data_IF_174076254687
#
_entry.id   IF_174076254687
#
_cell.length_a   1.000
_cell.length_b   1.000
_cell.length_c   1.000
_cell.angle_alpha   90.00
_cell.angle_beta   90.00
_cell.angle_gamma   90.00
#
_symmetry.space_group_name_H-M   'P 1'
#
loop_
_entity.id
_entity.type
_entity.pdbx_description
1 polymer ?
#
# COMPACT_ATOMS: atom_id res chain seq x y z
N UNK A 1 47.97 8.59 -24.42
CA UNK A 1 47.65 10.11 -23.84
C UNK A 1 47.02 10.47 -25.12
N UNK A 2 45.87 10.88 -24.92
CA UNK A 2 45.46 12.02 -25.95
C UNK A 2 44.12 12.60 -24.70
N UNK A 3 44.76 13.93 -24.78
CA UNK A 3 43.15 14.45 -23.50
C UNK A 3 42.17 15.37 -24.83
N UNK A 4 41.08 14.77 -24.47
CA UNK A 4 39.75 15.30 -25.21
C UNK A 4 39.45 16.89 -24.36
N UNK A 5 39.55 17.64 -24.55
CA UNK A 5 38.98 19.60 -23.92
C UNK A 5 37.57 19.49 -24.21
N UNK A 6 36.75 19.97 -22.73
CA UNK A 6 35.33 20.27 -22.78
C UNK A 6 35.55 21.69 -22.71
N UNK A 7 34.92 22.54 -23.87
CA UNK A 7 34.83 23.91 -23.79
C UNK A 7 33.76 24.08 -23.24
N UNK A 8 33.23 25.35 -21.79
CA UNK A 8 32.60 25.40 -20.97
C UNK A 8 31.73 26.53 -21.69
N UNK A 9 30.56 26.87 -22.17
CA UNK A 9 29.95 27.67 -22.76
C UNK A 9 29.78 28.73 -21.81
N UNK A 10 29.65 29.88 -21.17
CA UNK A 10 29.67 30.85 -20.48
C UNK A 10 28.52 31.67 -20.80
N UNK A 11 27.17 31.34 -20.00
CA UNK A 11 26.04 32.34 -20.67
C UNK A 11 26.39 33.94 -19.39
N UNK A 12 26.66 34.67 -20.20
CA UNK A 12 26.65 35.87 -20.32
C UNK A 12 25.04 36.53 -19.29
N UNK A 13 25.24 37.18 -18.44
CA UNK A 13 23.81 38.24 -17.46
C UNK A 13 23.39 39.28 -18.06
N UNK A 14 22.46 39.42 -17.97
CA UNK A 14 21.48 40.65 -18.98
C UNK A 14 20.99 41.13 -17.52
N UNK A 15 21.23 41.60 -16.73
CA UNK A 15 20.03 42.44 -15.69
C UNK A 15 19.19 42.63 -15.98
N UNK A 16 18.30 42.73 -15.97
CA UNK A 16 16.66 43.56 -15.19
C UNK A 16 15.88 43.01 -14.78
N UNK A 17 15.47 43.32 -13.59
CA UNK A 17 13.90 42.72 -12.70
C UNK A 17 14.16 41.81 -12.09
N UNK A 18 14.36 42.11 -10.88
CA UNK A 18 14.26 41.38 -9.72
C UNK A 18 13.69 40.21 -9.41
N UNK A 19 14.47 38.69 -9.76
CA UNK A 19 13.95 37.63 -8.99
C UNK A 19 14.90 36.90 -9.27
N UNK A 20 15.38 36.28 -7.60
CA UNK A 20 16.34 35.55 -7.62
C UNK A 20 16.03 34.18 -7.79
N UNK A 21 16.23 33.31 -9.00
CA UNK A 21 16.23 32.53 -9.18
C UNK A 21 17.46 31.69 -9.38
N UNK A 22 17.43 30.71 -7.71
CA UNK A 22 18.07 29.34 -7.81
C UNK A 22 17.96 27.98 -8.57
N UNK A 23 18.79 28.24 -9.72
CA UNK A 23 19.08 26.87 -10.33
C UNK A 23 20.12 25.75 -8.93
N UNK A 24 19.40 24.80 -9.08
CA UNK A 24 20.02 23.93 -8.69
C UNK A 24 20.78 22.92 -9.73
N UNK A 25 22.40 23.04 -9.42
CA UNK A 25 22.45 22.47 -11.01
C UNK A 25 22.47 20.57 -11.50
N UNK A 26 22.71 20.38 -12.66
CA UNK A 26 22.00 18.51 -12.89
C UNK A 26 23.30 18.37 -12.80
N UNK A 27 23.26 16.85 -12.73
CA UNK A 27 24.70 16.10 -12.43
C UNK A 27 24.12 14.92 -13.25
N UNK A 28 24.61 14.96 -14.43
CA UNK A 28 24.88 13.94 -15.97
C UNK A 28 24.31 11.89 -15.11
N UNK A 29 23.42 11.87 -15.94
CA UNK A 29 23.17 10.50 -16.36
C UNK A 29 22.01 9.57 -16.87
N UNK A 30 21.78 10.12 -18.15
CA UNK A 30 20.18 9.48 -18.49
C UNK A 30 20.68 8.91 -19.47
N UNK A 31 20.44 6.90 -19.45
CA UNK A 31 21.01 6.13 -20.63
C UNK A 31 19.99 4.96 -20.51
N UNK A 32 18.88 4.65 -21.27
CA UNK A 32 17.96 3.71 -20.65
C UNK A 32 17.37 3.13 -22.22
N UNK A 33 18.35 2.11 -22.85
CA UNK A 33 17.60 1.21 -23.89
C UNK A 33 16.89 0.41 -23.49
N UNK A 34 15.73 0.30 -24.10
CA UNK A 34 14.70 -0.84 -23.94
C UNK A 34 14.83 -1.64 -24.69
N UNK A 35 15.23 -3.10 -24.08
CA UNK A 35 15.38 -4.29 -24.73
C UNK A 35 14.08 -5.42 -24.65
N UNK A 36 13.58 -5.55 -25.76
CA UNK A 36 11.93 -6.81 -25.59
C UNK A 36 12.46 -8.09 -25.84
N UNK A 37 11.60 -9.32 -25.23
CA UNK A 37 11.98 -10.17 -25.80
C UNK A 37 10.32 -10.73 -26.31
N UNK A 38 10.41 -11.75 -26.62
CA UNK A 38 9.07 -12.38 -27.56
C UNK A 38 8.20 -13.32 -27.17
N UNK A 39 7.14 -13.49 -27.44
CA UNK A 39 5.79 -14.55 -27.46
C UNK A 39 5.91 -15.69 -27.71
N UNK A 40 5.33 -16.65 -26.58
CA UNK A 40 5.01 -17.84 -27.12
C UNK A 40 3.66 -18.63 -26.20
N UNK A 41 3.11 -19.84 -26.82
CA UNK A 41 1.95 -19.86 -26.87
C UNK A 41 0.89 -20.47 -25.64
N UNK A 42 -0.79 -20.33 -25.87
CA UNK A 42 -1.09 -21.13 -24.64
C UNK A 42 -1.57 -22.83 -24.71
N UNK A 43 -1.94 -23.31 -23.98
CA UNK A 43 -2.24 -24.61 -23.51
C UNK A 43 -3.28 -24.82 -22.74
N UNK A 44 -4.41 -25.82 -23.99
CA UNK A 44 -5.72 -25.53 -23.36
C UNK A 44 -5.93 -26.84 -22.27
N UNK A 45 -7.11 -26.99 -21.51
CA UNK A 45 -7.60 -27.82 -19.87
C UNK A 45 -7.94 -29.11 -20.35
N UNK A 46 -8.30 -29.69 -19.34
CA UNK A 46 -9.37 -30.03 -18.60
C UNK A 46 -9.06 -30.68 -16.98
N UNK A 47 -10.75 -30.54 -16.54
CA UNK A 47 -11.05 -30.86 -14.89
C UNK A 47 -10.78 -31.89 -14.42
N UNK A 48 -10.96 -31.70 -12.92
CA UNK A 48 -12.30 -32.26 -12.40
C UNK A 48 -12.40 -31.36 -11.26
N UNK A 49 -13.67 -31.20 -10.29
CA UNK A 49 -14.58 -30.45 -9.62
C UNK A 49 -13.21 -30.80 -8.24
N UNK A 50 -12.67 -29.70 -7.54
CA UNK A 50 -11.88 -29.92 -6.18
C UNK A 50 -12.70 -28.95 -5.02
N UNK A 51 -12.46 -29.06 -3.80
CA UNK A 51 -12.80 -28.23 -2.91
C UNK A 51 -12.10 -27.40 -2.31
N UNK A 52 -12.34 -26.36 -2.20
CA UNK A 52 -11.40 -25.22 -1.87
C UNK A 52 -11.06 -25.16 -0.37
N UNK A 53 -9.77 -25.26 -0.40
CA UNK A 53 -8.57 -24.97 0.33
C UNK A 53 -8.72 -23.20 1.55
N UNK A 54 -8.47 -23.28 2.65
CA UNK A 54 -8.79 -22.22 3.51
C UNK A 54 -7.84 -20.92 2.66
N UNK A 55 -8.40 -20.03 2.27
CA UNK A 55 -7.88 -18.90 2.05
C UNK A 55 -7.43 -18.13 3.01
N UNK A 56 -5.74 -17.83 2.91
CA UNK A 56 -4.65 -16.92 4.13
C UNK A 56 -5.20 -15.47 3.35
N UNK A 57 -5.74 -14.67 4.39
CA UNK A 57 -5.69 -13.10 3.98
C UNK A 57 -4.46 -12.57 5.58
N UNK A 58 -3.23 -11.93 4.65
CA UNK A 58 -2.35 -10.77 5.68
C UNK A 58 -2.88 -9.83 5.91
N UNK A 59 -3.56 -9.11 7.16
CA UNK A 59 -3.65 -7.98 7.40
C UNK A 59 -2.56 -6.99 8.08
N UNK A 60 -1.56 -6.24 7.38
CA UNK A 60 -0.65 -5.10 7.99
C UNK A 60 -1.14 -4.14 8.64
N UNK A 61 -0.87 -3.90 9.96
CA UNK A 61 -1.86 -2.93 10.88
C UNK A 61 -0.46 -2.16 11.01
N UNK A 62 -0.83 -1.14 11.70
CA UNK A 62 -0.05 0.38 12.20
C UNK A 62 -1.06 0.44 13.41
N UNK A 63 -0.49 0.76 14.49
CA UNK A 63 -1.08 0.48 15.93
C UNK A 63 -2.04 2.31 16.13
N UNK A 64 -1.33 3.15 14.87
CA UNK A 64 -1.36 4.64 15.27
C UNK A 64 -2.25 4.90 14.18
N UNK A 65 -3.67 5.36 14.00
CA UNK A 65 -4.42 6.17 13.05
C UNK A 65 -4.90 5.44 12.04
N UNK A 66 -4.38 4.24 11.76
CA UNK A 66 -5.15 3.63 10.11
C UNK A 66 -6.77 3.24 10.86
N UNK A 67 -7.18 2.73 9.37
CA UNK A 67 -8.49 2.15 9.07
C UNK A 67 -8.03 0.22 9.56
N UNK A 68 -6.79 -0.13 9.81
CA UNK A 68 -6.41 -1.14 10.32
C UNK A 68 -7.08 -1.49 11.57
N UNK A 69 -8.21 -1.62 12.49
CA UNK A 69 -9.14 -1.49 13.45
C UNK A 69 -9.41 -3.00 13.60
N UNK A 70 -9.47 -3.18 14.57
CA UNK A 70 -10.10 -5.06 14.86
C UNK A 70 -11.37 -5.15 14.42
N UNK A 71 -12.38 -3.94 13.80
CA UNK A 71 -13.10 -4.05 12.76
C UNK A 71 -12.91 -4.47 11.84
N UNK A 72 -11.86 -4.59 10.38
CA UNK A 72 -11.58 -4.98 8.97
C UNK A 72 -10.90 -6.44 9.83
N UNK A 73 -10.24 -7.12 11.03
CA UNK A 73 -9.87 -8.23 11.36
C UNK A 73 -11.10 -9.36 11.74
N UNK A 74 -12.01 -8.54 12.09
CA UNK A 74 -13.50 -9.01 12.54
C UNK A 74 -14.53 -9.52 11.34
N UNK A 75 -14.28 -8.23 10.22
CA UNK A 75 -14.86 -8.58 8.74
C UNK A 75 -14.22 -9.26 8.01
N UNK A 76 -13.16 -9.78 7.83
CA UNK A 76 -12.69 -11.06 7.61
C UNK A 76 -12.91 -12.13 8.00
N UNK A 77 -12.93 -12.15 9.43
CA UNK A 77 -13.13 -13.42 10.01
C UNK A 77 -14.59 -13.67 9.85
N UNK A 78 -15.40 -13.09 9.46
CA UNK A 78 -16.65 -12.92 9.02
C UNK A 78 -17.45 -13.53 7.87
N UNK A 79 -16.46 -12.87 6.84
CA UNK A 79 -16.67 -13.28 5.15
C UNK A 79 -16.02 -14.37 5.03
N UNK A 80 -14.90 -14.94 5.80
CA UNK A 80 -14.30 -16.11 5.27
C UNK A 80 -14.55 -17.51 5.77
N UNK A 81 -15.18 -18.11 4.90
CA UNK A 81 -16.44 -19.26 5.22
C UNK A 81 -14.82 -19.87 5.30
N UNK A 82 -14.28 -20.62 6.16
CA UNK A 82 -13.29 -21.72 6.56
C UNK A 82 -11.42 -20.79 6.66
N UNK A 83 -11.53 -19.86 6.04
CA UNK A 83 -10.08 -18.75 5.37
C UNK A 83 -9.55 -18.63 7.26
N UNK A 84 -8.13 -18.08 7.25
CA UNK A 84 -7.45 -17.82 7.87
C UNK A 84 -6.97 -16.23 8.01
N UNK A 85 -6.76 -15.67 8.78
CA UNK A 85 -6.65 -14.52 8.96
C UNK A 85 -5.14 -13.92 9.76
N UNK A 86 -4.28 -13.84 9.15
CA UNK A 86 -2.99 -13.18 9.98
C UNK A 86 -3.06 -11.51 10.33
N UNK A 87 -2.91 -11.20 11.52
CA UNK A 87 -3.33 -9.59 11.42
C UNK A 87 -1.62 -9.43 12.27
N UNK A 88 -1.42 -8.47 11.74
CA UNK A 88 0.40 -7.98 12.26
C UNK A 88 -0.23 -6.54 13.07
N UNK A 89 1.12 -6.58 14.17
CA UNK A 89 1.26 -5.18 14.93
C UNK A 89 2.79 -5.21 15.69
N UNK A 90 2.85 -4.13 15.79
CA UNK A 90 4.08 -3.55 16.67
C UNK A 90 4.13 -4.43 17.75
N UNK A 91 2.64 -4.45 19.34
CA UNK A 91 3.18 -5.20 20.23
C UNK A 91 1.84 -6.01 20.11
N UNK A 92 1.71 -7.21 20.07
CA UNK A 92 0.61 -8.26 20.42
C UNK A 92 0.29 -8.53 21.48
N UNK A 93 1.17 -8.58 22.28
CA UNK A 93 0.72 -8.58 23.92
C UNK A 93 -0.19 -7.82 24.50
N UNK A 94 0.11 -6.44 24.06
CA UNK A 94 -0.55 -5.07 24.22
C UNK A 94 -1.78 -4.88 23.31
N UNK A 95 -2.17 -5.93 22.32
CA UNK A 95 -3.42 -5.84 21.77
C UNK A 95 -4.61 -6.55 22.14
N UNK A 96 -5.14 -6.11 23.20
CA UNK A 96 -6.39 -6.76 23.65
C UNK A 96 -7.80 -7.16 23.03
N UNK A 97 -8.05 -6.13 21.85
CA UNK A 97 -9.11 -5.62 21.23
C UNK A 97 -8.85 -7.38 20.46
N UNK A 98 -7.26 -7.34 19.24
CA UNK A 98 -6.78 -8.81 18.60
C UNK A 98 -6.69 -10.32 19.15
N UNK A 99 -6.56 -10.14 20.87
CA UNK A 99 -6.56 -11.44 21.39
C UNK A 99 -7.54 -11.66 21.62
N UNK A 100 -8.98 -11.04 22.19
CA UNK A 100 -10.18 -10.94 22.53
C UNK A 100 -11.04 -11.77 21.19
N UNK A 101 -10.88 -11.15 19.63
CA UNK A 101 -11.15 -11.61 19.09
C UNK A 101 -10.43 -13.09 18.48
N UNK A 102 -9.28 -13.21 19.17
CA UNK A 102 -8.44 -14.55 18.37
C UNK A 102 -9.51 -15.61 19.54
N UNK A 103 -10.23 -15.04 20.69
CA UNK A 103 -10.70 -15.99 21.36
C UNK A 103 -12.38 -16.64 21.12
N UNK A 104 -12.41 -15.81 20.36
CA UNK A 104 -14.08 -15.54 19.96
C UNK A 104 -14.35 -16.16 18.47
N UNK A 105 -13.25 -17.23 18.06
CA UNK A 105 -13.02 -17.30 16.64
C UNK A 105 -11.94 -19.32 16.92
N UNK A 106 -13.02 -19.82 16.38
CA UNK A 106 -11.95 -21.32 16.33
C UNK A 106 -10.74 -20.98 16.18
N UNK A 107 -9.83 -22.29 16.95
CA UNK A 107 -8.67 -22.36 17.27
C UNK A 107 -7.96 -22.26 15.38
N UNK A 108 -6.94 -21.24 15.11
CA UNK A 108 -6.23 -21.41 13.83
C UNK A 108 -6.81 -20.22 12.90
N UNK A 109 -8.20 -19.65 13.09
CA UNK A 109 -8.60 -18.48 12.41
C UNK A 109 -7.84 -17.62 12.49
N UNK A 110 -7.61 -16.69 13.47
CA UNK A 110 -6.41 -15.60 13.71
C UNK A 110 -5.05 -15.75 14.22
N UNK A 111 -4.40 -15.62 13.56
CA UNK A 111 -2.81 -15.43 14.44
C UNK A 111 -2.66 -14.26 14.30
N UNK A 112 -1.44 -13.95 15.22
CA UNK A 112 -1.65 -12.26 15.67
C UNK A 112 -0.22 -12.27 16.23
N UNK A 113 0.62 -11.53 15.00
CA UNK A 113 1.73 -11.86 14.75
C UNK A 113 2.51 -10.08 14.90
N UNK A 114 4.02 -10.19 15.73
CA UNK A 114 4.70 -9.00 15.81
C UNK A 114 5.24 -8.38 14.51
N UNK A 115 5.15 -7.27 13.67
CA UNK A 115 5.92 -6.16 12.44
C UNK A 115 5.69 -5.18 12.99
N UNK A 116 6.68 -4.30 12.75
CA UNK A 116 7.00 -2.98 12.52
C UNK A 116 7.52 -2.82 10.97
N UNK A 117 6.57 -2.33 10.31
CA UNK A 117 7.18 -1.38 8.60
C UNK A 117 7.80 -0.53 8.36
N UNK A 118 8.79 -0.35 9.56
CA UNK A 118 10.02 0.48 9.74
C UNK A 118 11.24 -0.47 9.89
N UNK A 119 11.24 -1.52 10.73
CA UNK A 119 12.13 -2.58 10.58
C UNK A 119 12.45 -3.65 9.84
N UNK A 120 12.68 -3.72 8.85
CA UNK A 120 12.26 -4.91 7.53
C UNK A 120 12.87 -6.28 8.87
N UNK A 121 13.50 -6.27 9.31
CA UNK A 121 14.06 -7.58 10.01
C UNK A 121 12.61 -8.19 10.70
N UNK A 122 12.41 -7.37 11.59
CA UNK A 122 10.19 -8.02 11.93
C UNK A 122 9.43 -8.24 10.45
N UNK A 123 9.58 -7.71 9.38
CA UNK A 123 9.16 -8.09 8.20
C UNK A 123 9.36 -9.50 7.95
N UNK A 124 10.58 -9.29 7.28
CA UNK A 124 11.10 -10.99 7.80
C UNK A 124 10.86 -12.39 8.15
N UNK A 125 10.77 -11.76 9.73
CA UNK A 125 10.74 -12.44 10.78
C UNK A 125 8.90 -13.19 10.66
N UNK A 126 8.11 -11.99 10.21
CA UNK A 126 6.59 -12.51 10.07
C UNK A 126 6.33 -13.45 8.84
N UNK A 127 7.24 -12.61 7.58
CA UNK A 127 7.27 -13.54 6.25
C UNK A 127 7.24 -15.21 6.88
N UNK A 128 8.22 -15.32 7.39
CA UNK A 128 8.91 -16.86 7.85
C UNK A 128 8.08 -17.76 8.74
N UNK A 129 7.69 -16.70 9.94
CA UNK A 129 6.31 -17.56 11.11
C UNK A 129 5.47 -17.52 9.85
N UNK A 130 5.05 -16.91 8.45
CA UNK A 130 3.28 -17.49 7.82
C UNK A 130 3.79 -18.39 6.60
N UNK A 131 4.93 -18.29 6.62
CA UNK A 131 5.16 -19.18 5.88
C UNK A 131 5.43 -21.32 6.46
N UNK A 132 5.97 -21.17 7.75
CA UNK A 132 5.32 -22.15 8.61
C UNK A 132 4.59 -22.70 8.90
N UNK A 133 3.60 -21.71 9.08
CA UNK A 133 2.01 -21.78 9.95
C UNK A 133 1.16 -22.07 8.42
N UNK A 134 1.63 -21.68 7.47
CA UNK A 134 0.40 -21.37 6.33
C UNK A 134 1.18 -21.71 4.94
N UNK A 135 2.35 -21.21 4.52
CA UNK A 135 2.97 -21.94 2.99
C UNK A 135 2.30 -21.05 2.13
N UNK A 136 1.06 -20.52 2.23
CA UNK A 136 0.51 -19.44 1.38
C UNK A 136 0.40 -18.31 1.72
N UNK A 137 -0.33 -17.22 0.67
CA UNK A 137 -1.01 -16.10 1.04
C UNK A 137 -1.93 -15.65 -0.42
N UNK A 138 -2.87 -15.86 -0.25
CA UNK A 138 -4.03 -15.38 -1.26
C UNK A 138 -4.14 -14.01 -1.53
N UNK A 139 -4.48 -13.04 -0.11
CA UNK A 139 -4.97 -11.79 -0.13
C UNK A 139 -3.75 -10.79 0.91
N UNK A 140 -2.96 -10.07 0.47
CA UNK A 140 -2.42 -8.94 1.36
C UNK A 140 -2.71 -7.89 1.50
N UNK A 141 -3.33 -7.32 2.44
CA UNK A 141 -3.59 -5.85 2.93
C UNK A 141 -2.49 -4.91 3.58
N UNK A 142 -1.81 -3.96 3.07
CA UNK A 142 -1.05 -2.81 3.51
C UNK A 142 -2.28 -1.83 4.32
N UNK A 143 -2.54 -2.09 5.56
CA UNK A 143 -3.21 -0.46 5.40
C UNK A 143 -1.91 0.44 7.04
N UNK A 144 -1.07 0.01 7.37
CA UNK A 144 -0.36 0.75 7.46
C UNK A 144 -0.25 1.96 7.42
N UNK A 145 -0.19 3.01 7.50
CA UNK A 145 -0.05 4.17 7.76
C UNK A 145 -0.01 5.43 8.90
N UNK A 146 1.23 6.75 8.44
CA UNK A 146 0.89 7.72 9.01
C UNK A 146 0.31 9.24 8.38
N UNK A 147 -0.75 9.94 9.09
CA UNK A 147 -0.68 11.11 8.58
C UNK A 147 -0.13 12.32 9.61
N UNK A 148 -0.49 12.13 10.72
CA UNK A 148 0.03 12.86 11.92
C UNK A 148 0.61 11.73 12.93
N UNK A 149 1.07 12.10 14.06
CA UNK A 149 1.46 11.87 15.05
C UNK A 149 2.00 12.28 16.09
N UNK A 150 0.75 12.44 17.52
CA UNK A 150 1.39 13.67 18.38
C UNK A 150 2.65 13.77 18.50
N UNK A 151 3.11 15.08 18.71
CA UNK A 151 4.63 15.88 18.68
C UNK A 151 6.00 15.14 17.82
N UNK A 152 5.12 14.29 16.25
CA UNK A 152 6.43 13.79 15.60
C UNK A 152 6.40 14.48 14.38
N UNK A 153 4.81 14.34 13.88
CA UNK A 153 4.77 14.43 12.45
C UNK A 153 3.19 15.36 12.69
N UNK A 154 2.83 16.50 11.96
CA UNK A 154 1.36 17.23 12.02
C UNK A 154 1.76 17.26 10.50
N UNK A 155 0.37 17.35 9.82
CA UNK A 155 0.14 17.21 8.46
C UNK A 155 0.28 19.14 8.04
N UNK A 156 1.48 19.65 7.48
CA UNK A 156 1.79 20.80 6.93
C UNK A 156 0.94 21.37 5.98
N UNK A 157 -0.01 22.61 6.31
CA UNK A 157 -0.59 23.64 5.63
C UNK A 157 -0.31 24.34 5.28
N UNK A 158 1.13 24.79 5.32
CA UNK A 158 1.75 25.65 4.28
C UNK A 158 3.25 25.20 3.77
N UNK A 159 4.12 25.93 2.90
CA UNK A 159 5.53 25.52 2.43
C UNK A 159 6.20 25.54 3.64
N UNK A 160 6.26 26.86 4.12
CA UNK A 160 6.82 27.19 5.66
C UNK A 160 7.21 26.26 6.65
N UNK A 161 6.03 25.10 6.65
CA UNK A 161 6.04 24.33 7.87
C UNK A 161 6.28 22.85 7.15
N UNK A 162 7.17 22.58 6.19
CA UNK A 162 7.37 21.61 5.55
C UNK A 162 8.96 20.99 6.85
N UNK A 163 9.15 19.80 6.62
CA UNK A 163 10.05 19.15 7.51
C UNK A 163 10.95 18.40 6.73
N UNK A 164 11.95 18.18 6.52
CA UNK A 164 13.06 16.98 5.94
C UNK A 164 12.45 16.03 6.47
N UNK A 165 12.27 16.09 7.64
CA UNK A 165 12.25 15.08 8.80
C UNK A 165 10.88 14.84 8.49
N UNK A 166 9.83 15.05 8.37
CA UNK A 166 8.26 14.91 8.25
C UNK A 166 8.34 14.05 7.12
N UNK A 167 8.89 14.35 5.94
CA UNK A 167 9.05 14.16 4.44
C UNK A 167 9.19 12.62 4.87
N UNK A 168 10.72 12.50 5.06
CA UNK A 168 11.31 11.36 4.94
C UNK A 168 10.63 10.27 6.24
N UNK A 169 10.04 10.57 7.08
CA UNK A 169 9.34 9.45 8.18
C UNK A 169 7.88 9.60 7.67
N UNK A 170 7.31 10.08 6.57
CA UNK A 170 6.04 9.21 6.01
C UNK A 170 6.28 9.01 4.94
N UNK A 171 7.33 8.95 3.92
CA UNK A 171 8.26 7.85 2.86
C UNK A 171 8.10 6.64 3.49
N UNK A 172 8.87 6.62 4.18
CA UNK A 172 9.65 5.59 5.23
C UNK A 172 8.13 4.51 5.23
N UNK A 173 7.18 5.18 6.20
CA UNK A 173 6.33 4.08 7.06
C UNK A 173 5.16 4.16 5.50
N UNK A 174 4.84 5.03 4.83
CA UNK A 174 3.47 4.85 3.94
C UNK A 174 4.40 4.12 2.59
N UNK A 175 5.47 4.53 2.31
CA UNK A 175 5.98 3.96 0.91
C UNK A 175 6.57 2.82 0.93
N UNK A 176 7.89 2.73 1.91
CA UNK A 176 8.86 1.68 1.65
C UNK A 176 8.32 0.84 2.44
N UNK A 177 7.70 1.32 3.43
CA UNK A 177 7.19 -0.43 4.48
C UNK A 177 6.43 -1.07 3.52
N UNK A 178 5.16 -0.92 2.75
CA UNK A 178 4.30 -1.61 2.61
C UNK A 178 5.28 -2.43 1.12
N UNK A 179 5.81 -1.32 0.39
CA UNK A 179 6.83 -2.27 -0.37
C UNK A 179 8.02 -3.32 -0.12
N UNK A 180 8.46 -3.40 1.35
CA UNK A 180 9.52 -4.21 1.85
C UNK A 180 8.24 -5.27 2.27
N UNK A 181 7.22 -5.14 2.41
CA UNK A 181 6.45 -6.48 3.14
C UNK A 181 6.17 -7.51 1.44
N UNK A 182 5.77 -6.42 0.39
CA UNK A 182 5.27 -7.18 -0.41
C UNK A 182 6.46 -8.32 -1.40
N UNK A 183 7.53 -7.24 -0.57
CA UNK A 183 9.06 -7.96 -1.07
C UNK A 183 9.39 -9.10 -0.59
N UNK A 184 9.09 -9.76 0.92
CA UNK A 184 9.38 -10.60 1.91
C UNK A 184 8.11 -11.41 1.61
N UNK A 185 6.65 -11.13 1.43
CA UNK A 185 5.25 -11.95 1.38
C UNK A 185 5.62 -12.44 -0.07
N UNK A 186 6.15 -11.94 -0.94
CA UNK A 186 5.91 -12.13 -2.42
C UNK A 186 6.52 -14.03 -2.70
N UNK A 187 7.16 -14.50 -2.28
CA UNK A 187 6.97 -16.28 -1.80
C UNK A 187 5.91 -16.73 -1.59
N UNK A 188 5.16 -16.32 -0.59
CA UNK A 188 3.97 -16.76 -0.83
C UNK A 188 2.91 -16.76 -1.28
N UNK A 189 3.10 -15.33 -1.38
CA UNK A 189 1.72 -14.79 -3.29
C UNK A 189 1.80 -15.82 -3.97
N UNK A 190 2.97 -16.03 -4.58
CA UNK A 190 3.13 -16.66 -6.08
C UNK A 190 2.47 -18.18 -5.62
N UNK A 191 2.37 -18.82 -4.34
CA UNK A 191 2.14 -20.12 -4.04
C UNK A 191 0.29 -19.80 -3.96
N UNK A 192 -0.01 -18.92 -2.87
CA UNK A 192 -1.32 -18.41 -3.41
C UNK A 192 -2.13 -17.85 -4.46
N UNK A 193 -1.09 -17.78 -5.63
CA UNK A 193 -1.74 -17.30 -6.96
C UNK A 193 -1.84 -18.61 -7.84
N UNK A 194 -1.37 -19.47 -7.22
CA UNK A 194 -1.52 -20.77 -8.21
C UNK A 194 -2.38 -21.56 -8.07
N UNK A 195 -3.11 -21.26 -6.66
CA UNK A 195 -4.57 -22.01 -5.84
C UNK A 195 -5.30 -21.89 -6.57
N UNK A 196 -6.36 -23.12 -6.59
CA UNK A 196 -7.67 -22.67 -7.04
C UNK A 196 -8.40 -22.17 -6.25
N UNK A 197 -8.29 -20.70 -5.41
CA UNK A 197 -8.51 -19.87 -4.77
C UNK A 197 -10.03 -19.02 -5.77
N UNK A 198 -11.09 -19.05 -5.03
CA UNK A 198 -11.90 -18.26 -5.98
C UNK A 198 -12.06 -17.27 -6.62
N UNK A 199 -10.77 -16.83 -6.51
CA UNK A 199 -10.62 -15.39 -7.33
C UNK A 199 -9.30 -16.13 -8.01
N UNK A 200 -8.95 -17.05 -8.52
CA UNK A 200 -7.85 -17.68 -9.40
C UNK A 200 -6.72 -16.50 -9.70
N UNK A 201 -6.43 -15.84 -8.93
CA UNK A 201 -4.80 -14.93 -8.79
C UNK A 201 -4.99 -14.47 -7.02
N UNK A 202 -3.52 -14.10 -6.66
CA UNK A 202 -3.50 -13.57 -5.31
C UNK A 202 -3.39 -12.20 -5.43
N UNK A 203 -3.76 -11.01 -4.10
CA UNK A 203 -4.20 -9.91 -4.48
C UNK A 203 -3.50 -8.77 -3.86
N UNK A 204 -2.58 -7.75 -3.83
CA UNK A 204 -2.62 -6.82 -3.14
C UNK A 204 -3.37 -5.70 -2.75
N UNK A 205 -3.31 -5.60 -1.60
CA UNK A 205 -4.18 -4.33 -1.74
C UNK A 205 -3.61 -3.30 -0.69
N UNK A 206 -3.18 -1.98 -1.55
CA UNK A 206 -2.20 -0.71 -0.44
C UNK A 206 -3.60 0.20 -0.76
N UNK A 207 -3.62 0.72 1.02
CA UNK A 207 -4.29 1.49 1.11
C UNK A 207 -3.70 2.69 1.23
N UNK A 208 -4.36 3.28 0.14
CA UNK A 208 -3.73 5.03 -0.73
C UNK A 208 -4.79 5.71 -0.18
N UNK A 209 -4.59 7.13 -0.27
CA UNK A 209 -5.44 8.17 -0.25
C UNK A 209 -6.28 9.38 -1.54
N UNK A 210 -6.77 9.28 -2.05
CA UNK A 210 -7.42 10.63 -2.80
C UNK A 210 -6.33 11.73 -3.00
N UNK A 211 -5.93 12.35 -1.86
CA UNK A 211 -4.99 12.79 -2.07
C UNK A 211 -3.34 12.95 -2.43
N UNK A 212 -3.51 11.67 -2.75
CA UNK A 212 -2.24 11.09 -3.75
C UNK A 212 -2.16 11.41 -4.81
N UNK A 213 -3.81 11.56 -5.52
CA UNK A 213 -3.70 11.62 -7.28
C UNK A 213 -3.12 13.08 -7.56
N UNK A 214 -1.95 13.04 -8.42
CA UNK A 214 -1.02 14.40 -8.59
C UNK A 214 -2.46 15.12 -9.60
N UNK A 215 -2.96 14.18 -10.28
CA UNK A 215 -4.20 15.04 -11.29
C UNK A 215 -5.27 15.83 -10.31
N UNK A 216 -5.91 15.46 -9.59
CA UNK A 216 -6.63 16.04 -8.59
C UNK A 216 -6.42 16.85 -7.54
N UNK A 217 -5.15 17.65 -7.76
CA UNK A 217 -4.25 18.46 -6.62
C UNK A 217 -4.51 20.22 -6.74
N UNK A 218 -5.96 20.24 -6.45
CA UNK A 218 -6.16 21.74 -6.26
C UNK A 218 -6.08 22.30 -5.27
N UNK A 219 -5.86 21.46 -4.28
CA UNK A 219 -5.71 22.33 -2.50
C UNK A 219 -3.96 22.41 -2.27
N UNK A 220 -3.72 21.71 -2.46
CA UNK A 220 -2.18 21.62 -2.22
C UNK A 220 -1.82 21.65 -0.26
N UNK A 221 -1.11 21.59 0.27
CA UNK A 221 -0.75 21.23 1.54
C UNK A 221 -0.42 19.48 1.99
N UNK A 222 -0.27 19.34 3.07
CA UNK A 222 0.35 17.75 3.27
C UNK A 222 1.34 17.04 2.62
N UNK A 223 2.46 18.06 2.69
CA UNK A 223 3.21 17.99 1.41
C UNK A 223 3.99 16.47 1.95
N UNK A 224 4.34 16.10 3.09
CA UNK A 224 4.65 14.48 3.46
C UNK A 224 3.80 13.18 3.49
N UNK A 225 2.55 13.96 3.57
CA UNK A 225 1.71 12.99 3.25
C UNK A 225 0.83 12.37 1.81
N UNK A 226 0.67 13.66 0.96
CA UNK A 226 0.65 13.26 -0.19
C UNK A 226 1.75 12.77 -0.79
N UNK A 227 2.97 13.19 -0.93
CA UNK A 227 4.02 12.93 -1.35
C UNK A 227 4.45 11.31 -1.36
N UNK A 228 4.21 10.92 0.14
CA UNK A 228 4.49 9.43 0.20
C UNK A 228 3.45 8.56 0.19
N UNK A 229 2.02 9.11 -0.60
CA UNK A 229 0.81 8.45 -0.81
C UNK A 229 1.03 8.05 -1.89
N UNK A 230 1.52 9.20 -2.91
CA UNK A 230 1.76 9.34 -4.22
C UNK A 230 2.75 8.38 -4.69
N UNK A 231 4.39 8.50 -3.78
CA UNK A 231 5.13 7.47 -3.92
C UNK A 231 4.59 5.99 -3.95
N UNK A 232 3.63 5.54 -2.91
CA UNK A 232 3.16 4.47 -2.62
C UNK A 232 2.47 3.71 -4.22
N UNK A 233 1.66 4.81 -4.71
CA UNK A 233 1.09 4.57 -5.68
C UNK A 233 1.73 4.14 -7.01
N UNK A 234 3.18 5.04 -6.87
CA UNK A 234 4.05 4.86 -8.07
C UNK A 234 4.05 3.22 -8.20
N UNK A 235 5.08 2.87 -7.05
CA UNK A 235 6.12 1.87 -6.39
C UNK A 235 4.73 0.57 -6.47
N UNK A 236 3.39 0.76 -6.20
CA UNK A 236 2.83 -0.32 -6.43
C UNK A 236 2.44 -0.57 -7.95
N UNK A 237 2.34 0.37 -8.68
CA UNK A 237 2.30 0.54 -10.17
C UNK A 237 3.45 -0.78 -10.37
N UNK A 238 4.66 -0.32 -10.48
CA UNK A 238 5.97 -0.35 -11.33
C UNK A 238 5.92 -2.27 -10.34
N UNK A 239 5.61 -2.50 -9.04
CA UNK A 239 5.37 -4.08 -8.90
C UNK A 239 4.18 -4.47 -9.38
N UNK A 240 3.21 -4.23 -9.83
CA UNK A 240 2.08 -4.77 -10.28
C UNK A 240 2.24 -5.18 -12.22
N UNK A 241 3.20 -3.89 -12.56
CA UNK A 241 3.92 -4.82 -13.51
C UNK A 241 4.74 -5.89 -13.91
N UNK A 242 5.82 -5.82 -13.32
CA UNK A 242 6.77 -6.87 -12.88
C UNK A 242 6.02 -8.40 -12.54
N UNK A 243 4.87 -8.29 -11.36
CA UNK A 243 4.05 -9.51 -11.16
C UNK A 243 3.39 -9.76 -12.85
N UNK A 244 2.63 -8.97 -13.10
CA UNK A 244 1.38 -9.02 -14.28
C UNK A 244 2.37 -9.81 -15.55
N UNK A 245 3.70 -9.82 -15.37
CA UNK A 245 5.10 -10.42 -16.55
C UNK A 245 5.10 -11.94 -16.16
N UNK A 246 4.94 -12.60 -14.75
CA UNK A 246 5.47 -13.18 -14.17
C UNK A 246 4.90 -14.27 -13.34
N UNK A 247 3.82 -13.46 -12.42
CA UNK A 247 3.53 -14.23 -11.59
C UNK A 247 1.43 -14.06 -11.83
N UNK A 248 0.78 -14.96 -11.13
CA UNK A 248 -0.45 -14.94 -11.38
C UNK A 248 -1.11 -13.82 -9.84
N UNK A 249 -0.49 -12.53 -9.65
CA UNK A 249 -0.61 -11.85 -8.93
C UNK A 249 -0.89 -10.53 -9.29
N UNK A 250 -2.16 -9.78 -8.78
CA UNK A 250 -2.63 -8.54 -9.03
C UNK A 250 -2.50 -7.28 -7.56
N UNK A 251 -2.16 -6.04 -8.24
CA UNK A 251 -2.11 -5.17 -6.51
C UNK A 251 -2.89 -3.86 -7.49
N UNK A 252 -3.62 -3.64 -6.33
CA UNK A 252 -4.81 -2.81 -6.30
C UNK A 252 -4.22 -1.74 -4.89
N UNK A 253 -4.61 -0.42 -5.54
CA UNK A 253 -4.69 0.75 -4.54
C UNK A 253 -6.33 1.17 -4.37
N UNK A 254 -6.14 1.67 -2.81
CA UNK A 254 -7.68 1.44 -2.43
C UNK A 254 -7.82 2.66 -1.15
N UNK A 255 -8.29 3.69 -1.73
CA UNK A 255 -8.94 4.82 -0.60
C UNK A 255 -9.80 4.95 -0.03
N UNK A 256 -9.87 5.25 1.26
CA UNK A 256 -10.90 4.36 2.46
C UNK A 256 -12.21 5.35 2.09
N UNK A 257 -12.26 6.78 1.90
CA UNK A 257 -13.46 8.04 1.83
C UNK A 257 -12.35 8.67 2.76
N UNK A 258 -13.21 9.72 3.85
CA UNK A 258 -13.27 10.32 4.78
C UNK A 258 -13.79 9.33 5.98
N UNK A 259 -12.71 8.72 6.48
CA UNK A 259 -13.60 8.15 7.81
C UNK A 259 -13.08 8.72 9.20
N UNK A 260 -13.94 7.94 10.09
CA UNK A 260 -13.79 8.52 11.35
C UNK A 260 -12.85 7.55 12.46
N UNK A 261 -11.15 8.13 12.15
CA UNK A 261 -10.31 7.79 12.63
C UNK A 261 -9.43 8.88 13.37
N UNK A 262 -8.83 8.39 14.29
CA UNK A 262 -7.98 9.45 14.78
C UNK A 262 -6.91 9.79 14.21
N UNK A 263 -6.49 9.40 12.58
CA UNK A 263 -6.10 9.96 11.81
C UNK A 263 -6.39 11.31 11.12
N UNK A 264 -8.20 10.97 11.06
CA UNK A 264 -8.59 12.05 10.04
C UNK A 264 -9.62 12.99 11.21
N UNK A 265 -9.66 12.79 12.66
CA UNK A 265 -10.32 13.81 13.30
C UNK A 265 -10.17 15.15 13.46
N UNK A 266 -8.72 15.25 13.30
CA UNK A 266 -7.86 17.15 13.56
C UNK A 266 -8.97 17.63 12.02
N UNK A 267 -9.35 16.86 11.12
CA UNK A 267 -9.46 16.88 9.63
C UNK A 267 -11.09 17.09 9.16
N UNK A 268 -11.64 16.56 10.02
CA UNK A 268 -13.65 16.69 9.87
C UNK A 268 -14.42 17.62 9.80
N UNK A 269 -13.55 18.77 10.25
CA UNK A 269 -14.25 20.21 10.28
C UNK A 269 -14.71 20.72 8.85
N UNK A 270 -14.38 20.17 8.20
CA UNK A 270 -14.95 20.92 6.11
C UNK A 270 -15.48 19.50 5.76
N UNK A 271 -15.44 18.28 6.16
CA UNK A 271 -16.04 17.57 5.59
C UNK A 271 -17.76 17.35 5.41
N UNK A 272 -17.95 17.56 3.73
CA UNK A 272 -19.65 17.57 3.60
C UNK A 272 -20.21 16.18 4.30
N UNK A 273 -21.33 17.15 5.03
CA UNK A 273 -22.60 15.77 5.25
C UNK A 273 -22.59 14.74 4.76
N UNK A 274 -22.74 13.72 5.48
CA UNK A 274 -22.92 12.62 4.86
C UNK A 274 -21.29 11.96 4.12
N UNK A 275 -20.39 12.46 4.30
CA UNK A 275 -19.31 12.42 3.83
C UNK A 275 -18.19 11.58 4.53
N UNK A 276 -18.56 11.76 6.05
CA UNK A 276 -17.63 11.54 7.06
C UNK A 276 -18.26 9.74 7.39
N UNK A 277 -17.77 9.13 7.07
CA UNK A 277 -18.22 7.39 7.26
C UNK A 277 -17.59 6.35 8.50
N UNK A 278 -18.27 5.86 9.08
CA UNK A 278 -17.60 5.25 10.17
C UNK A 278 -16.80 4.08 9.86
N UNK A 279 -15.94 3.43 10.43
CA UNK A 279 -14.80 2.44 10.18
C UNK A 279 -15.89 1.33 9.84
N UNK A 280 -16.21 0.80 10.46
CA UNK A 280 -17.53 -0.62 9.60
C UNK A 280 -17.85 -0.17 8.20
N UNK A 281 -18.30 0.83 7.78
CA UNK A 281 -19.15 1.09 6.30
C UNK A 281 -17.68 1.41 5.29
N UNK A 282 -16.42 2.08 5.84
CA UNK A 282 -15.66 2.08 5.01
C UNK A 282 -14.61 0.82 4.91
N UNK A 283 -14.44 -0.02 5.77
CA UNK A 283 -13.74 -1.40 5.46
C UNK A 283 -14.69 -2.05 4.66
N UNK A 284 -16.36 -2.15 5.35
CA UNK A 284 -16.99 -3.38 4.61
C UNK A 284 -16.96 -2.75 2.72
N UNK A 285 -17.14 -1.55 2.39
CA UNK A 285 -16.97 -1.10 1.14
C UNK A 285 -15.47 -1.92 0.00
N UNK A 286 -14.68 -1.46 1.23
CA UNK A 286 -13.12 -1.63 0.64
C UNK A 286 -13.27 -3.30 0.28
N UNK A 287 -13.66 -3.83 1.13
CA UNK A 287 -13.77 -5.57 1.38
C UNK A 287 -14.73 -6.05 0.17
N UNK A 288 -15.52 -5.10 -0.11
CA UNK A 288 -16.66 -5.41 -1.63
C UNK A 288 -15.46 -4.77 -2.99
N UNK A 289 -14.90 -4.00 -2.82
CA UNK A 289 -14.28 -3.38 -3.80
C UNK A 289 -12.95 -4.96 -4.04
N UNK A 290 -12.50 -5.37 -2.61
CA UNK A 290 -11.64 -6.13 -2.81
C UNK A 290 -12.39 -8.10 -3.51
N UNK A 291 -13.23 -7.97 -3.47
CA UNK A 291 -14.02 -8.94 -3.86
C UNK A 291 -14.04 -8.99 -5.01
N UNK A 292 -14.57 -7.51 -5.82
CA UNK A 292 -14.79 -7.58 -7.10
C UNK A 292 -13.88 -7.45 -7.81
N UNK A 293 -12.35 -7.18 -7.83
CA UNK A 293 -11.21 -6.63 -8.23
C UNK A 293 -11.06 -8.30 -8.93
N UNK A 294 -10.52 -8.13 -10.71
CA UNK A 294 -10.48 -8.54 -11.97
C UNK A 294 -8.86 -8.79 -12.19
N UNK A 295 -8.32 -9.92 -12.94
CA UNK A 295 -7.02 -9.75 -13.42
C UNK A 295 -6.60 -8.54 -13.87
N UNK A 296 -7.47 -8.33 -14.82
CA UNK A 296 -7.89 -6.97 -15.43
C UNK A 296 -7.54 -5.49 -14.71
N UNK A 297 -7.90 -5.80 -13.65
CA UNK A 297 -7.75 -4.33 -12.39
C UNK A 297 -6.68 -4.30 -12.31
N UNK A 298 -5.37 -5.02 -12.90
CA UNK A 298 -3.71 -5.15 -11.90
C UNK A 298 -3.54 -3.24 -12.07
N UNK A 299 -3.02 -2.94 -11.03
CA UNK A 299 -2.35 -1.93 -11.52
C UNK A 299 -3.27 -0.29 -11.07
N UNK A 300 -4.52 -0.86 -10.91
CA UNK A 300 -4.99 0.37 -10.69
C UNK A 300 -5.99 0.86 -9.29
N UNK A 301 -6.14 2.26 -9.13
CA UNK A 301 -6.32 2.97 -7.87
C UNK A 301 -8.13 3.29 -7.95
N UNK A 302 -8.75 2.56 -6.72
CA UNK A 302 -10.05 2.50 -6.59
C UNK A 302 -10.32 3.48 -5.18
N UNK A 303 -11.58 3.87 -5.46
CA UNK A 303 -12.34 4.42 -4.26
C UNK A 303 -12.86 3.69 -3.43
N UNK A 304 -13.74 3.76 -2.43
CA UNK A 304 -14.20 2.84 -1.52
C UNK A 304 -15.60 2.49 -2.37
N UNK A 305 -16.01 3.24 -3.28
CA UNK A 305 -17.35 3.09 -3.99
C UNK A 305 -16.98 2.30 -5.33
N UNK A 306 -15.75 1.66 -5.31
CA UNK A 306 -15.13 1.26 -6.22
C UNK A 306 -14.74 2.24 -7.85
N UNK A 307 -15.01 3.07 -7.72
CA UNK A 307 -14.64 4.22 -9.00
C UNK A 307 -13.31 4.32 -8.81
N UNK A 308 -12.69 4.13 -10.23
CA UNK A 308 -11.12 4.67 -9.93
C UNK A 308 -10.75 5.97 -10.33
N UNK A 309 -9.99 5.91 -8.97
CA UNK A 309 -8.90 7.34 -8.99
C UNK A 309 -8.37 7.50 -9.82
N UNK A 310 -7.93 8.40 -10.64
CA UNK A 310 -6.92 9.22 -11.60
C UNK A 310 -5.73 9.13 -11.01
N UNK A 311 -4.61 9.61 -11.04
CA UNK A 311 -2.88 9.50 -10.67
C UNK A 311 -2.89 10.68 -10.33
#
# INVERSE_FOLDING_TARGET
MARLAVAARAFSAAASGGGVSLVQGASRGIGLEFVSPPHLPLIASPPPSVSSGPSVCVLIRCPLHALGDPVQVRQLLRRSDGGRVVATCRTPGSAAELQKLREEHAPGRLTVLPLDVTDESTIEAAAASITETHGSLDLLINSAGILSIPNVIQPETTLSKVQKSSLMLAYEVNAVGPILVIKHMWPLLKIGGRSETRRGFALVANMSARVSSIGDNALGGWHAYRASKTALNQLTKTVSVEFGRKDNIACVLLHPGTVDTDLSRPFQRNVPEGKLFTREFSVQRLLSVIDSVKKGDNGKFFAWDGQEIPW
#
